data_IF_980561301273
#
_entry.id   IF_980561301273
#
_cell.length_a   1.000
_cell.length_b   1.000
_cell.length_c   1.000
_cell.angle_alpha   90.00
_cell.angle_beta   90.00
_cell.angle_gamma   90.00
#
_symmetry.space_group_name_H-M   'P 1'
#
loop_
_entity.id
_entity.type
_entity.pdbx_description
1 polymer ?
#
# COMPACT_ATOMS: atom_id res chain seq x y z
N UNK A 1 -30.19 -20.82 1.68
CA UNK A 1 -28.91 -20.73 2.55
C UNK A 1 -27.92 -21.61 1.54
N UNK A 2 -27.23 -20.54 0.74
CA UNK A 2 -26.50 -20.42 -0.03
C UNK A 2 -24.81 -20.97 0.65
N UNK A 3 -23.94 -22.16 -0.08
CA UNK A 3 -22.96 -22.28 0.83
C UNK A 3 -21.95 -21.16 0.73
N UNK A 4 -21.64 -20.44 1.36
CA UNK A 4 -20.97 -19.47 1.48
C UNK A 4 -18.89 -20.11 0.87
N UNK A 5 -18.97 -19.89 -0.17
CA UNK A 5 -17.43 -20.86 -0.60
C UNK A 5 -16.70 -20.42 0.54
N UNK A 6 -15.60 -21.30 0.87
CA UNK A 6 -14.33 -21.28 1.70
C UNK A 6 -13.81 -20.55 1.13
N UNK A 7 -13.87 -19.98 -0.07
CA UNK A 7 -12.75 -19.20 -0.68
C UNK A 7 -13.54 -17.59 -0.30
N UNK A 8 -14.81 -17.29 0.06
CA UNK A 8 -15.66 -15.96 0.17
C UNK A 8 -14.56 -15.96 1.64
N UNK A 9 -14.98 -16.94 2.80
CA UNK A 9 -14.77 -16.53 3.90
C UNK A 9 -13.23 -16.19 3.91
N UNK A 10 -12.31 -16.90 3.41
CA UNK A 10 -10.93 -16.17 3.28
C UNK A 10 -10.16 -14.43 2.64
N UNK A 11 -11.45 -14.24 1.59
CA UNK A 11 -10.93 -13.24 1.01
C UNK A 11 -10.54 -12.02 1.93
N UNK A 12 -11.91 -11.88 3.12
CA UNK A 12 -11.17 -10.69 3.87
C UNK A 12 -9.84 -10.44 4.67
N UNK A 13 -9.45 -11.97 5.24
CA UNK A 13 -8.27 -11.89 5.97
C UNK A 13 -7.06 -11.77 5.12
N UNK A 14 -7.02 -12.57 3.62
CA UNK A 14 -6.06 -12.34 2.49
C UNK A 14 -6.28 -10.63 2.52
N UNK A 15 -7.07 -10.11 2.06
CA UNK A 15 -7.11 -8.33 1.76
C UNK A 15 -6.44 -7.81 3.13
N UNK A 16 -6.92 -8.14 4.31
CA UNK A 16 -6.26 -7.15 5.32
C UNK A 16 -4.50 -7.64 5.34
N UNK A 17 -4.10 -9.03 4.96
CA UNK A 17 -2.82 -9.72 5.04
C UNK A 17 -1.81 -8.58 4.15
N UNK A 18 -2.62 -8.30 2.81
CA UNK A 18 -2.50 -7.58 1.98
C UNK A 18 -1.89 -6.50 2.11
N UNK A 19 -3.17 -5.60 2.64
CA UNK A 19 -2.64 -4.35 2.72
C UNK A 19 -1.52 -3.90 3.75
N UNK A 20 -1.62 -5.17 5.37
CA UNK A 20 -0.33 -4.94 5.93
C UNK A 20 0.79 -5.16 5.57
N UNK A 21 1.19 -5.94 4.34
CA UNK A 21 2.46 -6.15 3.74
C UNK A 21 2.99 -5.06 2.98
N UNK A 22 1.86 -4.58 2.61
CA UNK A 22 1.81 -3.11 1.55
C UNK A 22 2.13 -1.50 2.15
N UNK A 23 1.68 -1.80 3.48
CA UNK A 23 1.98 -0.57 4.00
C UNK A 23 3.40 -0.78 4.71
N UNK A 24 3.87 -2.48 5.20
CA UNK A 24 4.98 -2.63 6.34
C UNK A 24 6.17 -2.13 4.45
N UNK A 25 5.73 -2.56 3.19
CA UNK A 25 6.60 -2.28 2.26
C UNK A 25 6.86 -0.34 1.95
N UNK A 26 5.77 0.01 2.00
CA UNK A 26 6.02 1.70 2.29
C UNK A 26 7.03 2.56 3.25
N UNK A 27 6.87 1.77 4.29
CA UNK A 27 7.73 2.26 5.38
C UNK A 27 9.22 1.86 5.44
N UNK A 28 9.68 0.81 4.82
CA UNK A 28 11.22 0.38 3.79
C UNK A 28 11.34 1.31 2.51
N UNK A 29 10.62 1.75 1.68
CA UNK A 29 10.69 2.57 0.54
C UNK A 29 10.59 3.95 1.21
N UNK A 30 10.09 4.54 2.37
CA UNK A 30 10.25 5.77 2.79
C UNK A 30 12.00 5.81 4.04
N UNK A 31 11.86 4.57 4.63
CA UNK A 31 13.72 4.27 4.86
C UNK A 31 14.75 4.42 3.99
N UNK A 32 14.40 3.95 2.38
CA UNK A 32 15.29 3.37 1.48
C UNK A 32 15.53 5.13 0.67
N UNK A 33 14.33 5.64 0.57
CA UNK A 33 14.54 7.42 0.08
C UNK A 33 15.13 7.84 1.07
N UNK A 34 15.16 8.20 2.35
CA UNK A 34 16.62 8.51 3.34
C UNK A 34 17.51 8.92 3.26
N UNK A 35 17.79 7.39 3.11
CA UNK A 35 18.89 6.73 3.06
C UNK A 35 19.84 7.22 1.70
N UNK A 36 18.68 7.33 0.46
CA UNK A 36 19.45 7.72 -0.28
C UNK A 36 20.01 9.34 -1.01
N UNK A 37 18.75 10.35 0.00
CA UNK A 37 19.10 11.63 0.07
C UNK A 37 19.79 11.80 1.00
N UNK A 38 19.94 10.94 2.25
CA UNK A 38 21.42 10.96 2.91
C UNK A 38 22.72 11.09 2.53
N UNK A 39 23.03 10.17 1.46
CA UNK A 39 24.24 9.45 0.76
C UNK A 39 24.73 10.67 -0.07
N UNK A 40 23.42 10.83 -1.24
CA UNK A 40 23.49 12.20 -1.98
C UNK A 40 23.35 13.65 -1.38
N UNK A 41 23.49 13.75 0.16
CA UNK A 41 23.52 15.02 0.08
C UNK A 41 22.89 16.07 0.05
N UNK A 42 21.46 15.31 -0.72
CA UNK A 42 20.36 16.57 -1.76
C UNK A 42 18.83 15.42 -0.83
N UNK A 43 18.54 16.01 -0.69
CA UNK A 43 16.83 15.76 0.20
C UNK A 43 15.56 16.37 -1.13
N UNK A 44 15.95 17.85 -1.91
CA UNK A 44 14.87 18.59 -2.46
C UNK A 44 14.53 17.42 -3.80
N UNK A 45 13.59 17.11 -4.57
CA UNK A 45 13.35 16.53 -4.87
C UNK A 45 13.03 17.26 -6.58
N UNK A 46 13.16 18.80 -6.29
CA UNK A 46 13.24 19.81 -7.49
C UNK A 46 14.63 19.95 -7.74
N UNK A 47 15.61 19.78 -7.32
CA UNK A 47 16.96 19.44 -7.54
C UNK A 47 17.55 18.73 -8.64
N UNK A 48 18.37 19.67 -9.86
CA UNK A 48 18.43 18.71 -10.96
C UNK A 48 19.42 17.48 -10.96
N UNK A 49 19.80 17.73 -9.60
CA UNK A 49 21.11 16.65 -8.65
C UNK A 49 20.30 15.54 -8.24
N UNK A 50 18.80 15.92 -7.84
CA UNK A 50 18.44 14.76 -7.20
C UNK A 50 18.37 13.12 -7.68
N UNK A 51 18.62 12.72 -6.76
CA UNK A 51 19.08 11.07 -6.95
C UNK A 51 17.79 10.17 -7.93
N UNK A 52 18.36 9.86 -9.01
CA UNK A 52 17.76 8.92 -9.58
C UNK A 52 16.07 8.04 -8.88
N UNK A 53 17.59 7.38 -7.67
CA UNK A 53 16.72 5.72 -6.85
C UNK A 53 16.00 6.95 -6.07
N UNK A 54 16.47 7.85 -5.41
CA UNK A 54 15.43 8.23 -4.74
C UNK A 54 13.99 8.69 -5.41
N UNK A 55 13.94 9.30 -6.82
CA UNK A 55 13.02 9.54 -7.50
C UNK A 55 12.10 8.84 -7.97
N UNK A 56 12.74 7.10 -8.12
CA UNK A 56 11.99 6.35 -8.98
C UNK A 56 11.14 5.51 -7.22
N UNK A 57 11.85 5.67 -6.28
CA UNK A 57 11.32 5.08 -4.99
C UNK A 57 9.51 6.12 -4.50
N UNK A 58 9.99 7.20 -5.08
CA UNK A 58 8.91 8.05 -4.70
C UNK A 58 7.69 7.65 -5.49
N UNK A 59 8.03 7.57 -6.80
CA UNK A 59 6.92 7.43 -7.40
C UNK A 59 6.39 5.72 -7.36
N UNK A 60 7.01 4.88 -6.77
CA UNK A 60 6.76 3.54 -6.40
C UNK A 60 6.20 3.65 -5.01
N UNK A 61 6.71 4.41 -4.15
CA UNK A 61 5.39 4.42 -3.15
C UNK A 61 4.61 5.27 -3.28
N UNK A 62 4.30 6.13 -3.78
CA UNK A 62 2.92 6.32 -4.38
C UNK A 62 2.09 5.57 -4.94
N UNK A 63 2.36 5.06 -6.04
CA UNK A 63 2.12 4.00 -6.66
C UNK A 63 1.12 2.94 -5.60
N UNK A 64 2.12 2.45 -4.54
CA UNK A 64 1.42 1.63 -3.56
C UNK A 64 0.58 2.43 -2.01
N UNK A 65 0.79 3.49 -2.17
CA UNK A 65 -0.15 4.14 -1.52
C UNK A 65 -1.77 4.09 -1.98
N UNK A 66 -1.76 4.52 -3.51
CA UNK A 66 -3.09 4.65 -4.19
C UNK A 66 -3.30 2.88 -4.13
N UNK A 67 -2.41 2.07 -4.04
CA UNK A 67 -2.86 0.63 -4.22
C UNK A 67 -4.08 0.15 -2.73
N UNK A 68 -3.16 0.55 -2.21
CA UNK A 68 -3.46 0.37 -0.35
C UNK A 68 -5.19 1.15 -0.15
N UNK A 69 -5.11 2.41 -0.88
CA UNK A 69 -6.68 2.93 -0.78
C UNK A 69 -7.67 2.21 -1.32
N UNK A 70 -6.89 1.67 -2.56
CA UNK A 70 -8.53 1.16 -3.31
C UNK A 70 -8.78 -0.34 -2.64
N UNK A 71 -7.25 -1.22 -2.19
CA UNK A 71 -7.97 -1.82 -1.30
C UNK A 71 -8.29 -1.88 -0.03
N UNK A 72 -8.38 -0.59 0.80
CA UNK A 72 -9.18 -0.33 2.24
C UNK A 72 -10.32 0.22 1.50
N UNK A 73 -10.86 0.49 0.21
CA UNK A 73 -12.27 1.12 0.06
C UNK A 73 -13.16 -0.44 -0.37
N UNK A 74 -12.19 -1.33 -0.81
CA UNK A 74 -12.75 -2.80 -1.39
C UNK A 74 -13.44 -3.44 0.13
N UNK A 75 -12.63 -3.30 0.54
CA UNK A 75 -12.80 -4.36 2.27
C UNK A 75 -13.96 -3.50 3.07
N UNK A 76 -14.43 -2.15 2.99
CA UNK A 76 -15.01 -0.85 3.25
C UNK A 76 -16.78 -1.36 3.32
N UNK A 77 -16.30 -1.89 1.50
CA UNK A 77 -17.94 -2.47 0.83
C UNK A 77 -18.45 -3.85 1.17
N UNK A 78 -17.01 -4.66 1.13
CA UNK A 78 -17.33 -5.80 1.57
C UNK A 78 -18.11 -6.30 2.81
N UNK A 79 -17.54 -5.41 3.85
CA UNK A 79 -18.25 -5.02 5.45
C UNK A 79 -19.38 -4.03 5.32
N UNK A 80 -19.47 -3.55 4.41
CA UNK A 80 -20.91 -2.56 4.56
C UNK A 80 -22.43 -3.57 4.42
N UNK A 81 -21.85 -4.86 3.05
CA UNK A 81 -22.20 -5.86 2.40
C UNK A 81 -22.99 -6.71 3.46
N UNK A 82 -21.92 -7.31 4.24
CA UNK A 82 -22.09 -8.41 5.23
C UNK A 82 -23.36 -8.19 6.34
N UNK A 83 -23.45 -6.79 6.69
CA UNK A 83 -24.47 -6.65 8.07
C UNK A 83 -25.77 -7.16 7.73
N UNK A 84 -26.21 -7.20 6.39
CA UNK A 84 -27.81 -7.26 6.06
C UNK A 84 -28.31 -8.65 6.41
N UNK A 85 -27.18 -9.75 6.59
CA UNK A 85 -27.89 -11.10 6.29
C UNK A 85 -27.81 -11.83 7.78
N UNK A 86 -28.36 -11.23 8.92
CA UNK A 86 -29.02 -11.78 10.33
C UNK A 86 -30.57 -11.43 10.45
#
# INVERSE_FOLDING_TARGET
MHPTSRFEATMPTQLHALISDLRWRLRMIDADILEEERKAGICDPQNVAYPMLAHNLRARRENIRVSVAILESRLEKQSTEWPRAA
#
